data_IF_904016652447
#
_entry.id   IF_904016652447
#
_cell.length_a   1.000
_cell.length_b   1.000
_cell.length_c   1.000
_cell.angle_alpha   90.00
_cell.angle_beta   90.00
_cell.angle_gamma   90.00
#
_symmetry.space_group_name_H-M   'P 1'
#
loop_
_entity.id
_entity.type
_entity.pdbx_description
1 polymer ?
#
# COMPACT_ATOMS: atom_id res chain seq x y z
N UNK A 1 -0.29 15.89 16.60
CA UNK A 1 -0.61 16.75 15.31
C UNK A 1 -0.08 16.62 13.76
N UNK A 2 -0.42 16.17 12.79
CA UNK A 2 0.40 16.05 11.44
C UNK A 2 0.92 16.84 11.27
N UNK A 3 2.52 16.62 10.69
CA UNK A 3 3.66 17.19 10.63
C UNK A 3 3.32 18.47 10.00
N UNK A 4 2.49 18.50 8.48
CA UNK A 4 2.81 19.45 7.73
C UNK A 4 1.67 20.81 8.43
N UNK A 5 0.60 20.10 9.28
CA UNK A 5 -0.39 21.36 9.96
C UNK A 5 0.56 22.08 11.06
N UNK A 6 1.44 21.01 12.23
CA UNK A 6 2.35 21.79 12.80
C UNK A 6 3.49 22.41 12.38
N UNK A 7 3.88 22.42 11.32
CA UNK A 7 4.97 23.25 10.89
C UNK A 7 4.46 24.55 9.77
N UNK A 8 3.20 24.97 10.06
CA UNK A 8 2.19 26.14 9.36
C UNK A 8 2.14 26.56 10.35
N UNK A 9 1.56 25.84 11.69
CA UNK A 9 1.62 26.61 12.71
C UNK A 9 2.90 26.95 13.92
N UNK A 10 3.95 26.84 13.61
CA UNK A 10 5.24 27.03 14.16
C UNK A 10 5.49 28.06 12.79
N UNK A 11 5.59 28.40 11.86
CA UNK A 11 5.62 29.40 11.15
C UNK A 11 4.96 30.63 11.53
N UNK A 12 3.59 30.54 12.02
CA UNK A 12 2.53 31.63 12.28
C UNK A 12 3.32 32.29 13.84
N UNK A 13 3.84 30.95 14.79
CA UNK A 13 3.94 30.94 16.06
C UNK A 13 5.32 32.00 15.94
N UNK A 14 6.84 31.61 15.13
CA UNK A 14 7.55 32.38 14.63
C UNK A 14 7.92 33.88 14.13
N UNK A 15 6.06 34.01 13.88
CA UNK A 15 6.15 35.44 13.02
C UNK A 15 5.77 36.55 14.56
N UNK A 16 5.60 36.53 15.23
CA UNK A 16 4.99 36.87 16.86
C UNK A 16 6.30 37.67 17.36
N UNK A 17 8.01 37.45 17.80
CA UNK A 17 9.33 37.90 17.76
C UNK A 17 9.03 39.36 17.33
N UNK A 18 8.73 39.34 15.38
CA UNK A 18 9.12 40.72 14.96
C UNK A 18 7.58 41.51 15.05
N UNK A 19 6.58 40.98 15.29
CA UNK A 19 5.37 41.78 15.86
C UNK A 19 5.56 42.47 17.27
N UNK A 20 6.43 41.63 17.99
CA UNK A 20 7.05 42.34 19.50
C UNK A 20 7.62 43.36 19.51
N UNK A 21 8.50 43.35 18.38
CA UNK A 21 9.98 44.30 18.39
C UNK A 21 8.77 45.60 17.69
N UNK A 22 7.97 45.73 16.71
CA UNK A 22 7.22 46.55 16.20
C UNK A 22 6.13 47.02 17.76
N UNK A 23 5.49 46.44 18.25
CA UNK A 23 4.94 46.80 19.82
C UNK A 23 6.24 47.59 20.74
N UNK A 24 7.55 47.30 20.68
CA UNK A 24 8.01 47.32 21.74
C UNK A 24 8.57 49.00 21.11
N UNK A 25 8.91 49.26 19.67
CA UNK A 25 9.66 50.50 19.14
C UNK A 25 7.94 51.55 19.33
N UNK A 26 6.84 50.94 18.99
CA UNK A 26 5.70 51.67 19.04
C UNK A 26 5.50 52.73 20.35
N UNK A 27 6.01 51.71 21.79
CA UNK A 27 6.00 52.75 22.90
C UNK A 27 7.20 53.58 23.21
N UNK A 28 8.19 53.27 22.58
CA UNK A 28 9.25 54.18 22.72
C UNK A 28 8.75 55.72 21.87
N UNK A 29 8.23 54.95 21.05
CA UNK A 29 7.61 56.61 20.21
C UNK A 29 6.34 56.97 20.36
N UNK A 30 5.45 56.66 21.37
CA UNK A 30 3.98 56.60 21.40
C UNK A 30 3.28 56.68 21.08
N UNK A 31 3.38 55.56 19.65
CA UNK A 31 2.80 55.33 18.72
C UNK A 31 1.29 54.41 18.94
N UNK A 32 0.54 54.69 19.72
CA UNK A 32 -1.05 54.02 20.39
C UNK A 32 -1.31 53.62 18.74
N UNK A 33 -1.68 53.63 17.53
CA UNK A 33 -2.36 53.15 16.88
C UNK A 33 -1.49 52.13 16.28
N UNK A 34 -0.03 52.33 15.48
CA UNK A 34 0.56 51.04 15.21
C UNK A 34 0.35 49.85 16.61
N UNK A 35 0.84 50.60 18.08
CA UNK A 35 1.04 49.14 18.83
C UNK A 35 -0.53 48.30 18.91
N UNK A 36 -1.59 49.40 18.96
CA UNK A 36 -2.76 48.33 19.20
C UNK A 36 -3.39 47.49 17.96
N UNK A 37 -2.80 47.96 16.49
CA UNK A 37 -3.07 46.92 15.64
C UNK A 37 -2.28 45.87 15.95
N UNK A 38 -0.60 45.82 15.82
CA UNK A 38 -0.18 44.90 16.24
C UNK A 38 -0.33 44.01 17.50
N UNK A 39 -0.74 44.63 18.37
CA UNK A 39 -1.21 43.87 19.31
C UNK A 39 -2.39 43.03 19.27
N UNK A 40 -3.47 43.57 18.43
CA UNK A 40 -5.00 42.77 17.71
C UNK A 40 -4.23 41.67 16.54
N UNK A 41 -3.41 42.00 15.86
CA UNK A 41 -3.10 41.04 14.77
C UNK A 41 -1.96 40.14 15.55
N UNK A 42 -1.45 39.99 17.14
CA UNK A 42 -0.83 39.14 17.96
C UNK A 42 -1.90 38.16 18.60
N UNK A 43 -2.99 38.85 18.75
CA UNK A 43 -3.84 38.17 19.45
C UNK A 43 -4.70 37.38 18.32
N UNK A 44 -5.60 37.78 17.44
CA UNK A 44 -5.98 36.95 16.26
C UNK A 44 -4.98 36.05 16.07
N UNK A 45 -3.31 35.71 15.65
CA UNK A 45 -2.91 34.56 15.52
C UNK A 45 -2.94 33.57 16.59
N UNK A 46 -2.22 33.93 17.81
CA UNK A 46 -2.67 33.23 19.37
C UNK A 46 -3.90 32.59 19.17
N UNK A 47 -5.34 33.17 18.87
CA UNK A 47 -6.50 32.69 18.41
C UNK A 47 -6.53 31.90 17.38
N UNK A 48 -5.98 31.99 16.20
CA UNK A 48 -6.18 31.32 15.27
C UNK A 48 -5.52 29.87 15.65
N UNK A 49 -4.37 29.95 15.82
CA UNK A 49 -3.41 28.98 16.16
C UNK A 49 -3.82 28.22 17.53
N UNK A 50 -4.55 28.93 18.56
CA UNK A 50 -4.88 27.87 19.28
C UNK A 50 -6.23 27.10 19.02
N UNK A 51 -7.04 27.79 18.15
CA UNK A 51 -8.40 26.78 17.71
C UNK A 51 -7.98 25.87 16.42
N UNK A 52 -6.92 25.80 16.13
CA UNK A 52 -6.55 25.05 14.99
C UNK A 52 -5.65 23.82 15.79
N UNK A 53 -5.35 24.02 17.49
CA UNK A 53 -5.01 22.97 17.85
C UNK A 53 -5.63 22.07 18.70
N UNK A 54 -6.65 23.03 19.11
CA UNK A 54 -7.64 22.17 19.63
C UNK A 54 -8.47 21.07 18.79
N UNK A 55 -9.02 21.82 17.24
CA UNK A 55 -9.44 20.92 16.21
C UNK A 55 -8.40 19.89 15.76
N UNK A 56 -7.43 19.39 16.24
CA UNK A 56 -6.54 19.04 15.57
C UNK A 56 -6.35 17.85 17.11
N UNK A 57 -6.20 18.56 18.26
CA UNK A 57 -5.84 17.32 19.41
C UNK A 57 -6.99 17.10 20.68
N UNK A 58 -7.36 18.11 19.98
CA UNK A 58 -8.91 17.83 21.45
C UNK A 58 -8.41 19.63 22.32
N UNK A 59 -9.49 19.80 22.87
CA UNK A 59 -9.59 20.64 23.57
C UNK A 59 -8.67 20.49 25.38
N UNK A 60 -8.30 21.99 25.25
CA UNK A 60 -7.28 21.77 26.80
C UNK A 60 -5.81 22.02 26.80
N UNK A 61 -5.27 21.63 25.75
CA UNK A 61 -3.98 21.48 25.29
C UNK A 61 -3.01 22.41 26.73
N UNK A 62 -1.90 22.28 27.00
CA UNK A 62 -1.14 22.98 27.66
C UNK A 62 -0.73 24.32 26.71
N UNK A 63 -0.54 24.04 25.21
CA UNK A 63 -0.15 25.18 24.43
C UNK A 63 -1.24 25.87 24.61
N UNK A 64 -2.49 25.33 24.03
CA UNK A 64 -3.48 26.57 23.38
C UNK A 64 -3.75 27.27 25.45
N UNK A 65 -3.53 26.90 26.61
CA UNK A 65 -3.70 27.83 28.01
C UNK A 65 -2.40 28.40 27.58
N UNK A 66 -1.44 28.03 27.46
CA UNK A 66 -0.27 29.31 26.97
C UNK A 66 -0.55 30.23 25.78
N UNK A 67 -1.51 30.47 24.88
CA UNK A 67 -2.17 31.30 23.78
C UNK A 67 -3.06 31.93 24.39
N UNK A 68 -3.45 31.41 25.73
CA UNK A 68 -4.72 32.11 26.31
C UNK A 68 -4.12 33.17 26.75
N UNK A 69 -3.55 32.64 27.60
CA UNK A 69 -2.27 34.05 28.60
C UNK A 69 -1.93 34.65 28.39
N UNK A 70 -1.47 34.15 27.12
CA UNK A 70 -0.51 35.16 25.97
C UNK A 70 -1.71 36.57 25.16
N UNK A 71 -2.85 35.70 25.27
CA UNK A 71 -4.02 36.86 24.82
C UNK A 71 -4.56 38.13 25.80
N UNK A 72 -4.35 37.34 27.51
CA UNK A 72 -4.74 38.06 28.40
C UNK A 72 -3.66 39.09 28.61
N UNK A 73 -2.25 38.52 28.41
CA UNK A 73 -1.04 39.58 28.46
C UNK A 73 -1.20 40.90 27.09
N UNK A 74 -1.47 40.56 26.05
CA UNK A 74 -1.69 41.26 25.20
C UNK A 74 -2.78 42.53 25.56
N UNK A 75 -3.97 42.34 26.05
CA UNK A 75 -5.43 42.82 26.52
C UNK A 75 -4.53 43.53 27.95
N UNK A 76 -3.72 43.05 28.60
CA UNK A 76 -2.90 43.88 29.70
C UNK A 76 -1.80 45.13 28.97
N UNK A 77 -1.11 44.51 28.22
CA UNK A 77 -0.48 45.71 27.73
C UNK A 77 -1.22 47.03 27.15
N UNK A 78 -2.70 46.44 26.30
CA UNK A 78 -3.01 47.76 25.58
C UNK A 78 -3.53 48.30 26.74
N UNK A 79 -3.87 48.20 27.43
CA UNK A 79 -4.37 48.74 28.44
C UNK A 79 -3.04 49.92 29.45
N UNK A 80 -1.97 48.81 29.36
CA UNK A 80 -1.03 49.87 30.35
C UNK A 80 -0.49 51.46 28.99
N UNK A 81 -0.75 50.51 27.67
CA UNK A 81 -0.25 51.88 26.81
C UNK A 81 -1.57 52.50 26.81
N UNK A 82 -2.63 52.63 27.06
CA UNK A 82 -3.78 53.27 26.46
C UNK A 82 -3.73 54.72 28.60
N UNK A 83 -3.64 54.02 29.29
CA UNK A 83 -3.49 54.51 30.52
C UNK A 83 -2.10 55.42 30.19
N UNK A 84 -0.94 55.18 29.89
CA UNK A 84 0.29 56.20 29.93
C UNK A 84 1.59 55.42 30.68
N UNK A 85 1.00 53.54 31.20
CA UNK A 85 1.96 53.41 31.93
C UNK A 85 2.89 51.96 31.28
N UNK A 86 3.02 52.23 30.01
CA UNK A 86 3.55 51.24 29.27
C UNK A 86 5.18 51.73 29.67
N UNK A 87 6.02 50.46 30.48
CA UNK A 87 7.13 50.05 30.50
C UNK A 87 7.69 49.28 29.40
N UNK A 88 8.56 50.10 28.71
CA UNK A 88 9.00 48.95 27.75
C UNK A 88 9.87 47.87 28.16
N UNK A 89 10.87 47.67 29.14
CA UNK A 89 11.35 47.02 29.51
C UNK A 89 11.13 46.10 30.02
N UNK A 90 9.93 46.40 31.15
CA UNK A 90 8.55 45.21 31.43
C UNK A 90 8.00 44.41 30.41
N UNK A 91 7.71 45.31 29.68
CA UNK A 91 6.52 44.63 28.75
C UNK A 91 7.57 43.57 27.28
N UNK A 92 8.48 43.99 27.16
CA UNK A 92 9.44 43.49 26.18
C UNK A 92 9.92 41.64 27.18
N UNK A 93 10.10 41.81 28.39
CA UNK A 93 10.37 40.84 28.90
C UNK A 93 9.15 40.10 29.15
N UNK A 94 8.01 40.31 29.34
CA UNK A 94 6.64 39.70 29.61
C UNK A 94 6.30 39.03 28.14
N UNK A 95 6.22 39.65 27.05
CA UNK A 95 6.47 38.92 25.87
C UNK A 95 7.80 38.16 25.43
N UNK A 96 8.52 38.31 25.77
CA UNK A 96 9.58 36.96 25.72
C UNK A 96 9.66 35.90 26.50
N UNK A 97 9.07 36.00 27.50
CA UNK A 97 8.99 34.72 28.35
C UNK A 97 7.91 34.10 27.66
N UNK A 98 6.59 34.67 27.46
CA UNK A 98 5.48 33.91 27.23
C UNK A 98 5.42 33.59 25.29
N UNK A 99 6.09 33.92 24.18
CA UNK A 99 7.03 33.42 23.60
C UNK A 99 7.55 32.45 23.84
N UNK A 100 8.73 32.13 24.47
CA UNK A 100 9.04 30.91 25.08
C UNK A 100 8.71 30.19 25.63
N UNK A 101 7.63 30.40 26.25
CA UNK A 101 6.30 28.98 26.86
C UNK A 101 5.84 28.54 26.07
N UNK A 102 5.02 29.24 24.80
CA UNK A 102 4.08 28.76 23.77
C UNK A 102 5.04 28.27 23.18
N UNK A 103 6.52 28.15 22.74
CA UNK A 103 7.48 27.97 21.41
C UNK A 103 7.64 26.54 22.30
N UNK A 104 8.11 26.19 23.64
CA UNK A 104 8.64 25.14 24.10
C UNK A 104 7.12 23.95 24.14
N UNK A 105 5.99 24.70 24.69
CA UNK A 105 5.00 23.65 25.07
C UNK A 105 4.72 23.20 23.54
N UNK A 106 4.44 24.04 22.79
CA UNK A 106 4.13 23.85 21.15
C UNK A 106 5.15 22.40 20.35
N UNK A 107 6.35 22.95 20.75
CA UNK A 107 7.13 22.03 19.82
C UNK A 107 7.59 20.76 20.68
N UNK A 108 7.27 21.09 22.08
CA UNK A 108 7.63 19.44 22.89
C UNK A 108 6.70 18.73 23.45
N UNK A 109 5.57 19.28 23.86
CA UNK A 109 4.11 18.68 24.48
C UNK A 109 3.24 18.23 23.10
N UNK A 110 3.32 18.96 22.31
CA UNK A 110 2.35 18.38 21.15
C UNK A 110 3.32 17.42 20.04
N UNK A 111 3.14 16.32 20.65
CA UNK A 111 3.73 14.85 19.02
C UNK A 111 3.56 15.13 17.60
N UNK A 112 4.63 15.10 17.07
CA UNK A 112 4.14 14.77 15.72
C UNK A 112 3.54 13.12 15.20
N UNK A 113 2.82 13.61 14.42
CA UNK A 113 1.92 12.63 14.01
C UNK A 113 2.01 12.48 12.54
N UNK A 114 2.35 11.08 12.15
CA UNK A 114 2.75 10.98 10.43
C UNK A 114 1.03 9.99 9.61
N UNK A 115 0.91 10.86 8.60
CA UNK A 115 -0.09 9.79 7.92
C UNK A 115 0.48 9.47 6.91
N UNK A 116 -0.02 8.30 6.83
CA UNK A 116 0.77 7.11 5.85
C UNK A 116 -0.41 6.68 5.17
N UNK A 117 -0.16 6.42 3.94
CA UNK A 117 -1.75 5.63 2.78
C UNK A 117 -1.24 4.76 2.06
N UNK A 118 -2.09 3.53 2.35
CA UNK A 118 -1.99 2.44 1.42
C UNK A 118 -3.19 1.92 0.59
N UNK A 119 -2.88 2.13 -0.65
CA UNK A 119 -3.51 2.47 -2.17
C UNK A 119 -3.29 1.15 -2.67
N UNK A 120 -4.60 -0.22 -2.10
CA UNK A 120 -4.49 -1.16 -2.57
C UNK A 120 -5.18 -1.45 -4.20
N UNK A 121 -5.44 -1.72 -5.54
CA UNK A 121 -6.00 -1.64 -5.94
C UNK A 121 -7.18 -2.86 -6.11
N UNK A 122 -6.72 -4.52 -5.95
CA UNK A 122 -7.00 -5.67 -5.55
C UNK A 122 -7.31 -6.34 -4.35
N UNK A 123 -8.27 -6.54 -3.62
CA UNK A 123 -8.51 -7.49 -2.49
C UNK A 123 -7.57 -8.32 -2.43
N UNK A 124 -7.48 -9.78 -3.76
CA UNK A 124 -6.94 -11.00 -3.53
C UNK A 124 -4.99 -10.33 -3.40
N UNK A 125 -5.00 -9.43 -3.20
CA UNK A 125 -3.45 -8.59 -3.95
C UNK A 125 -2.86 -7.95 -2.48
N UNK A 126 -4.19 -7.98 -0.94
CA UNK A 126 -3.95 -6.99 -0.16
C UNK A 126 -2.64 -8.02 0.60
N UNK A 127 -2.42 -8.84 0.68
CA UNK A 127 -1.38 -9.50 1.50
C UNK A 127 -0.18 -9.38 1.19
N UNK A 128 0.21 -8.31 0.16
CA UNK A 128 1.54 -7.73 -0.34
C UNK A 128 1.33 -6.53 0.57
N UNK A 129 0.74 -5.63 1.34
CA UNK A 129 0.64 -4.50 2.07
C UNK A 129 0.26 -4.84 3.35
N UNK A 130 -0.44 -5.77 3.53
CA UNK A 130 -1.04 -6.13 5.17
C UNK A 130 -0.44 -5.99 6.15
N UNK A 131 0.99 -7.14 6.58
CA UNK A 131 2.05 -6.82 7.16
C UNK A 131 2.61 -5.44 7.77
N UNK A 132 3.20 -4.66 6.56
CA UNK A 132 3.58 -3.29 6.45
C UNK A 132 2.54 -2.11 6.99
N UNK A 133 1.20 -2.31 6.61
CA UNK A 133 -0.22 -1.51 7.12
C UNK A 133 -0.32 -1.85 8.77
N UNK A 134 -0.48 -3.17 9.33
CA UNK A 134 -0.67 -3.51 10.75
C UNK A 134 0.43 -3.00 11.31
N UNK A 135 1.75 -3.10 11.15
CA UNK A 135 3.02 -2.46 11.72
C UNK A 135 2.96 -0.81 11.61
N UNK A 136 1.90 -0.26 11.17
CA UNK A 136 2.00 1.19 10.87
C UNK A 136 0.38 1.51 11.98
N UNK A 137 -0.38 0.98 11.49
CA UNK A 137 -1.34 0.91 12.57
C UNK A 137 -1.14 0.96 14.21
N UNK A 138 -0.39 0.51 14.25
CA UNK A 138 -0.08 0.07 15.54
C UNK A 138 0.70 0.60 16.17
N UNK A 139 1.04 1.73 15.73
CA UNK A 139 2.12 2.85 16.26
C UNK A 139 1.36 4.24 16.50
N UNK A 140 1.04 4.86 17.52
CA UNK A 140 0.25 5.42 17.92
C UNK A 140 0.35 6.90 17.36
N UNK A 141 1.73 6.98 17.00
CA UNK A 141 1.99 8.38 15.79
C UNK A 141 1.86 8.11 14.91
N UNK A 142 1.51 7.27 14.32
CA UNK A 142 0.73 7.09 12.39
C UNK A 142 -0.77 6.69 12.77
N UNK A 143 -1.39 7.81 11.38
CA UNK A 143 -2.12 7.50 11.24
C UNK A 143 -2.17 7.25 9.67
N UNK A 144 -2.70 5.65 9.89
CA UNK A 144 -2.45 4.51 8.93
C UNK A 144 -4.01 4.47 7.73
N UNK A 145 -4.15 4.77 7.17
CA UNK A 145 -4.94 4.54 6.12
C UNK A 145 -5.12 3.81 4.89
N UNK A 146 -6.59 3.05 4.68
CA UNK A 146 -6.49 2.09 3.86
C UNK A 146 -7.15 2.07 2.73
N UNK A 147 -7.00 3.04 1.57
CA UNK A 147 -7.62 3.27 0.59
C UNK A 147 -7.87 2.96 -0.59
N UNK A 148 -8.55 1.57 -1.09
CA UNK A 148 -8.71 1.12 -2.40
C UNK A 148 -9.04 1.45 -3.31
N UNK A 149 -8.41 1.58 -4.66
CA UNK A 149 -8.24 2.17 -5.96
C UNK A 149 -8.95 1.53 -6.51
N UNK A 150 -10.13 2.23 -7.36
CA UNK A 150 -10.81 1.58 -8.87
C UNK A 150 -9.41 1.26 -9.97
N UNK A 151 -9.88 0.07 -10.88
CA UNK A 151 -9.26 0.22 -12.00
C UNK A 151 -10.11 -0.32 -13.07
N UNK A 152 -9.68 -0.19 -14.68
CA UNK A 152 -10.43 -0.44 -15.70
C UNK A 152 -9.97 -1.59 -16.30
N UNK A 153 -10.73 -2.56 -16.75
CA UNK A 153 -9.90 -3.55 -18.07
C UNK A 153 -9.53 -3.32 -18.74
N UNK A 154 -8.79 -3.49 -19.52
CA UNK A 154 -8.08 -2.72 -20.95
C UNK A 154 -8.33 -3.94 -21.83
N UNK A 155 -9.16 -2.98 -23.30
CA UNK A 155 -9.67 -3.63 -24.64
C UNK A 155 -8.72 -4.25 -25.19
N UNK A 156 -8.57 -5.03 -25.87
CA UNK A 156 -7.77 -5.31 -27.07
C UNK A 156 -7.07 -3.84 -28.41
N UNK A 157 -7.92 -2.83 -27.82
CA UNK A 157 -7.23 -1.35 -28.98
C UNK A 157 -6.74 -0.74 -27.76
N UNK A 158 -6.58 -1.13 -26.31
CA UNK A 158 -6.45 -0.42 -25.37
C UNK A 158 -6.84 0.66 -24.89
N UNK A 159 -8.01 0.79 -24.91
CA UNK A 159 -9.62 1.64 -24.34
C UNK A 159 -9.61 1.20 -22.97
N UNK A 160 -10.37 1.89 -22.21
CA UNK A 160 -11.03 1.35 -21.05
C UNK A 160 -12.17 0.32 -21.31
N UNK A 161 -12.41 -0.41 -20.66
CA UNK A 161 -12.90 -1.50 -20.74
C UNK A 161 -14.15 -0.99 -19.35
N UNK A 162 -14.79 -2.56 -18.59
CA UNK A 162 -15.45 -2.13 -17.34
C UNK A 162 -14.87 -1.84 -15.84
N UNK A 163 -15.64 -1.12 -15.21
CA UNK A 163 -14.86 -0.16 -14.05
C UNK A 163 -15.15 -1.10 -12.92
N UNK A 164 -13.72 -1.22 -12.00
CA UNK A 164 -14.17 -1.95 -10.79
C UNK A 164 -13.32 -1.65 -9.59
N UNK A 165 -14.34 -1.71 -8.54
CA UNK A 165 -13.98 -1.16 -7.08
C UNK A 165 -14.16 -2.33 -6.36
N UNK A 166 -13.18 -2.69 -5.64
CA UNK A 166 -13.21 -3.95 -4.92
C UNK A 166 -13.46 -3.52 -3.23
N UNK A 167 -13.58 -2.68 -2.81
CA UNK A 167 -13.54 -1.58 -1.51
C UNK A 167 -14.51 -2.44 -0.21
N UNK A 168 -15.14 -3.34 -0.97
CA UNK A 168 -16.30 -4.02 0.00
C UNK A 168 -15.51 -5.60 -0.03
N UNK A 169 -14.54 -5.75 -0.60
CA UNK A 169 -14.15 -7.10 -0.58
C UNK A 169 -12.81 -7.34 0.72
N UNK A 170 -12.24 -5.89 1.30
CA UNK A 170 -11.27 -6.77 2.17
C UNK A 170 -11.80 -6.98 3.30
N UNK A 171 -10.58 -7.48 4.22
CA UNK A 171 -11.36 -7.67 5.43
C UNK A 171 -11.63 -7.60 6.56
N UNK A 172 -12.63 -7.50 7.30
CA UNK A 172 -13.06 -6.75 7.93
C UNK A 172 -12.56 -6.40 8.87
N UNK A 173 -11.47 -6.41 9.50
CA UNK A 173 -10.51 -5.58 10.82
C UNK A 173 -9.69 -4.75 9.47
N UNK A 174 -9.68 -4.39 8.35
CA UNK A 174 -9.12 -3.16 7.41
C UNK A 174 -10.41 -2.51 7.48
N UNK A 175 -9.62 -1.11 8.51
CA UNK A 175 -10.75 -0.14 7.92
C UNK A 175 -10.41 0.54 6.57
N UNK A 176 -11.65 0.51 5.96
CA UNK A 176 -11.84 1.29 4.70
C UNK A 176 -12.34 3.33 4.43
N UNK A 177 -10.95 3.33 3.67
CA UNK A 177 -11.64 5.07 3.31
C UNK A 177 -11.69 5.25 1.95
N UNK A 178 -12.99 5.20 2.10
CA UNK A 178 -13.06 5.65 0.42
C UNK A 178 -12.64 6.66 -0.42
N UNK A 179 -12.12 6.02 -1.52
CA UNK A 179 -11.04 7.42 -2.65
C UNK A 179 -11.66 8.60 -3.03
N UNK A 180 -12.82 8.39 -3.12
CA UNK A 180 -13.95 9.44 -3.27
C UNK A 180 -13.81 10.60 -2.37
N UNK A 181 -13.49 10.48 -0.99
CA UNK A 181 -14.09 11.30 -0.05
C UNK A 181 -12.43 11.45 0.56
N UNK A 182 -11.37 11.28 0.15
CA UNK A 182 -10.16 11.50 0.36
C UNK A 182 -9.39 12.73 -0.46
N UNK A 183 -9.26 13.45 0.01
CA UNK A 183 -8.12 14.67 -0.71
C UNK A 183 -6.61 14.99 -0.66
N UNK A 184 -6.08 13.96 -1.54
CA UNK A 184 -4.65 14.04 -1.77
C UNK A 184 -4.18 15.31 -1.55
N UNK A 185 -4.15 16.48 -2.66
CA UNK A 185 -3.95 17.89 -2.73
C UNK A 185 -3.84 18.25 -1.57
N UNK A 186 -4.85 18.53 -0.43
CA UNK A 186 -5.23 19.04 1.16
C UNK A 186 -4.80 18.02 2.11
N UNK A 187 -4.69 16.50 1.89
CA UNK A 187 -4.26 15.94 3.05
C UNK A 187 -2.72 16.20 2.95
N UNK A 188 -1.88 15.70 1.50
CA UNK A 188 -0.74 15.46 1.72
C UNK A 188 -0.26 14.47 2.36
N UNK A 189 -0.39 13.11 2.73
CA UNK A 189 0.16 12.03 3.33
C UNK A 189 1.47 12.11 3.47
N UNK A 190 2.12 11.72 4.42
CA UNK A 190 4.04 12.17 4.71
C UNK A 190 4.65 10.76 4.00
N UNK A 191 3.67 9.02 3.60
CA UNK A 191 3.85 8.40 3.13
C UNK A 191 2.97 7.78 2.21
N UNK A 192 3.29 7.43 0.94
CA UNK A 192 2.02 6.59 0.06
C UNK A 192 2.47 4.83 -0.23
N UNK A 193 2.03 3.91 -0.05
CA UNK A 193 2.22 2.82 -0.39
C UNK A 193 1.44 2.35 -1.60
N UNK A 194 2.27 2.01 -2.93
CA UNK A 194 1.47 1.44 -3.96
C UNK A 194 1.66 0.00 -3.99
N UNK A 195 1.15 -1.18 -4.95
CA UNK A 195 1.71 -2.40 -5.41
C UNK A 195 1.31 -2.60 -6.58
N UNK A 196 0.75 -2.00 -7.06
CA UNK A 196 0.71 -1.64 -8.70
C UNK A 196 1.43 -1.30 -9.35
N UNK A 197 2.47 -2.23 -10.51
CA UNK A 197 3.72 -0.94 -10.85
C UNK A 197 3.43 -0.86 -12.46
N UNK A 198 1.84 -0.97 -12.91
CA UNK A 198 1.83 -0.67 -14.11
C UNK A 198 1.71 0.44 -14.76
N UNK A 199 0.50 1.47 -14.02
CA UNK A 199 -0.14 2.58 -14.18
C UNK A 199 -0.86 2.38 -15.54
N UNK A 200 -0.41 2.71 -16.89
CA UNK A 200 -0.80 2.97 -18.05
C UNK A 200 -0.59 1.52 -19.17
N UNK A 201 0.57 0.88 -18.64
CA UNK A 201 1.37 0.06 -19.68
C UNK A 201 0.79 -1.19 -19.56
N UNK A 202 0.08 -2.18 -18.79
CA UNK A 202 -0.27 -2.89 -18.33
C UNK A 202 -1.56 -3.57 -19.74
N UNK A 203 -1.22 -4.24 -20.02
CA UNK A 203 -2.45 -4.85 -21.37
C UNK A 203 -3.92 -4.93 -20.82
N UNK A 204 -4.01 -5.87 -19.58
CA UNK A 204 -5.07 -6.29 -19.24
C UNK A 204 -6.14 -5.39 -18.49
N UNK A 205 -5.25 -4.64 -17.29
CA UNK A 205 -5.80 -3.65 -16.45
C UNK A 205 -5.12 -2.38 -16.26
N UNK A 206 -5.43 -1.42 -16.04
CA UNK A 206 -5.08 -0.13 -15.57
C UNK A 206 -6.35 0.11 -14.50
N UNK A 207 -5.20 1.00 -13.28
CA UNK A 207 -5.77 2.04 -12.04
C UNK A 207 -6.13 3.01 -12.79
N UNK A 208 -7.63 3.47 -12.13
CA UNK A 208 -7.63 4.63 -12.13
C UNK A 208 -6.41 5.97 -12.97
N UNK A 209 -6.80 6.61 -13.82
CA UNK A 209 -5.52 7.19 -13.90
C UNK A 209 -4.96 8.50 -13.16
N UNK A 210 -5.69 9.07 -12.60
CA UNK A 210 -5.67 9.67 -11.06
C UNK A 210 -4.70 8.48 -10.35
N UNK A 211 -4.87 7.65 -10.07
CA UNK A 211 -3.64 7.20 -9.30
C UNK A 211 -2.43 6.57 -10.17
N UNK A 212 -1.99 6.90 -11.11
CA UNK A 212 -0.77 6.46 -11.96
C UNK A 212 0.38 6.59 -10.86
N UNK A 213 1.25 6.30 -10.83
CA UNK A 213 2.77 6.63 -9.68
C UNK A 213 3.43 7.76 -10.21
N UNK A 214 3.09 8.39 -11.21
CA UNK A 214 3.87 9.72 -12.13
C UNK A 214 2.79 10.78 -11.14
N UNK A 215 1.32 10.63 -11.43
CA UNK A 215 0.51 11.49 -10.81
C UNK A 215 0.42 11.29 -8.93
N UNK A 216 0.19 10.25 -8.30
CA UNK A 216 0.41 10.14 -6.66
C UNK A 216 1.85 10.23 -6.37
N UNK A 217 2.76 10.21 -6.82
CA UNK A 217 4.20 10.80 -6.34
C UNK A 217 4.32 12.17 -6.28
N UNK A 218 3.37 13.04 -6.77
CA UNK A 218 3.17 14.71 -6.82
C UNK A 218 2.27 14.84 -5.33
N UNK A 219 1.90 13.83 -4.70
CA UNK A 219 0.95 14.15 -3.41
C UNK A 219 1.60 13.66 -2.07
N UNK A 220 2.47 13.40 -2.14
CA UNK A 220 3.51 12.94 -0.79
C UNK A 220 4.68 13.10 -1.23
N UNK A 221 5.32 13.31 0.17
CA UNK A 221 6.92 13.08 0.44
C UNK A 221 8.17 11.74 -0.09
N UNK A 222 7.33 10.63 -0.05
CA UNK A 222 7.56 9.40 -0.17
C UNK A 222 6.50 8.66 -0.79
N UNK A 223 6.75 8.13 -1.99
CA UNK A 223 6.38 7.28 -2.45
C UNK A 223 7.05 5.66 -2.56
N UNK A 224 6.61 4.97 -2.09
CA UNK A 224 6.90 3.11 -1.86
C UNK A 224 6.23 2.59 -2.72
N UNK A 225 6.99 1.70 -3.13
CA UNK A 225 6.73 0.31 -4.37
C UNK A 225 6.90 -0.94 -3.66
N UNK A 226 5.60 -1.28 -3.19
CA UNK A 226 5.76 -3.14 -3.07
C UNK A 226 5.00 -4.08 -3.94
N UNK A 227 5.80 -4.56 -4.70
CA UNK A 227 5.23 -5.87 -5.70
C UNK A 227 4.54 -6.46 -5.18
N UNK A 228 3.36 -6.91 -5.75
CA UNK A 228 1.85 -7.37 -5.00
C UNK A 228 2.27 -9.28 -5.43
N UNK A 229 2.91 -9.23 -6.09
CA UNK A 229 3.52 -10.52 -6.91
C UNK A 229 5.25 -11.17 -6.07
N UNK A 230 5.81 -12.09 -6.00
CA UNK A 230 6.84 -12.49 -6.13
C UNK A 230 7.43 -13.16 -7.59
N UNK A 231 8.82 -13.15 -7.43
CA UNK A 231 9.18 -13.90 -8.54
C UNK A 231 10.21 -14.91 -8.08
N UNK A 232 10.35 -15.60 -8.62
CA UNK A 232 12.21 -16.91 -8.66
C UNK A 232 13.10 -16.12 -8.49
N UNK A 233 13.88 -16.78 -7.61
CA UNK A 233 15.15 -15.68 -7.23
C UNK A 233 16.00 -15.85 -8.57
N UNK A 234 16.57 -15.02 -8.43
CA UNK A 234 18.02 -14.90 -9.49
C UNK A 234 19.17 -14.31 -9.33
N UNK A 235 19.68 -15.12 -10.14
CA UNK A 235 21.38 -14.61 -9.86
C UNK A 235 21.47 -13.21 -10.67
N UNK A 236 22.08 -12.29 -9.84
CA UNK A 236 22.03 -10.83 -10.20
C UNK A 236 23.38 -11.01 -11.67
N UNK A 237 24.42 -12.14 -11.20
CA UNK A 237 25.14 -12.05 -12.31
C UNK A 237 24.94 -12.34 -13.55
N UNK A 238 23.66 -13.39 -13.67
CA UNK A 238 23.22 -13.90 -15.08
C UNK A 238 22.26 -12.72 -15.55
N UNK A 239 23.05 -12.36 -16.64
CA UNK A 239 22.63 -11.66 -17.52
C UNK A 239 21.18 -11.83 -18.33
N UNK A 240 21.01 -12.98 -18.83
CA UNK A 240 20.59 -13.72 -19.83
C UNK A 240 19.04 -13.53 -18.96
N UNK A 241 19.32 -14.24 -17.65
CA UNK A 241 18.13 -14.50 -16.26
C UNK A 241 17.38 -12.78 -16.33
N UNK A 242 18.53 -12.21 -16.02
CA UNK A 242 17.99 -10.67 -15.79
C UNK A 242 17.37 -9.83 -17.33
N UNK A 243 17.18 -10.27 -18.42
CA UNK A 243 16.42 -9.80 -19.67
C UNK A 243 15.33 -10.36 -19.42
N UNK A 244 14.73 -11.62 -18.99
CA UNK A 244 13.51 -12.16 -18.33
C UNK A 244 13.03 -11.05 -17.55
N UNK A 245 13.33 -10.69 -16.69
CA UNK A 245 12.41 -9.59 -15.73
C UNK A 245 12.76 -8.04 -15.75
N UNK A 246 12.95 -7.57 -17.22
CA UNK A 246 12.96 -6.19 -17.67
C UNK A 246 12.16 -5.60 -17.57
N UNK A 247 10.76 -6.26 -18.26
CA UNK A 247 9.17 -5.83 -17.75
C UNK A 247 8.80 -5.43 -17.11
N UNK A 248 9.29 -6.37 -15.43
CA UNK A 248 8.69 -5.93 -14.07
C UNK A 248 9.69 -4.64 -13.54
N UNK A 249 11.03 -4.86 -13.96
CA UNK A 249 12.15 -4.02 -13.56
C UNK A 249 11.77 -2.20 -13.82
N UNK A 250 11.55 -2.42 -15.26
CA UNK A 250 10.82 -1.12 -15.67
C UNK A 250 9.79 -0.66 -15.89
N UNK A 251 9.26 -1.06 -14.96
CA UNK A 251 7.81 -0.67 -14.91
C UNK A 251 7.56 0.40 -13.97
N UNK A 252 6.88 1.40 -14.47
CA UNK A 252 6.28 2.96 -14.61
C UNK A 252 6.32 3.14 -12.66
N UNK A 253 6.26 1.93 -11.79
CA UNK A 253 6.17 2.46 -10.27
C UNK A 253 7.44 2.10 -10.04
N UNK A 254 8.19 1.47 -10.36
CA UNK A 254 9.73 1.35 -10.17
C UNK A 254 10.32 2.39 -10.75
N UNK A 255 10.35 3.31 -11.34
CA UNK A 255 10.57 4.21 -11.81
C UNK A 255 10.38 5.76 -11.07
N UNK A 256 8.82 5.18 -10.81
CA UNK A 256 8.23 7.01 -10.03
C UNK A 256 8.44 6.74 -8.65
N UNK A 257 8.49 5.29 -7.80
CA UNK A 257 9.13 5.28 -6.22
C UNK A 257 9.47 5.92 -6.18
N UNK A 258 10.02 6.28 -4.64
CA UNK A 258 10.54 7.27 -3.91
C UNK A 258 11.86 5.98 -3.00
N UNK A 259 11.32 5.03 -3.18
CA UNK A 259 11.89 3.61 -2.95
C UNK A 259 11.00 2.70 -2.80
N UNK A 260 11.51 1.70 -3.19
CA UNK A 260 11.14 0.28 -3.95
C UNK A 260 11.50 -0.93 -2.91
N UNK A 261 10.87 -1.57 -2.40
CA UNK A 261 10.75 -2.77 -1.83
C UNK A 261 10.70 -4.07 -2.03
N UNK A 262 11.50 -4.82 -3.00
CA UNK A 262 12.00 -6.40 -3.31
C UNK A 262 12.05 -7.49 -2.39
N UNK A 263 11.71 -8.81 -2.26
CA UNK A 263 12.00 -9.78 -1.97
C UNK A 263 13.01 -9.98 -1.23
N UNK A 264 14.05 -9.95 -1.68
CA UNK A 264 15.58 -10.16 -1.20
C UNK A 264 16.46 -9.29 -1.66
N UNK A 265 18.16 -9.65 -1.26
CA UNK A 265 19.02 -8.92 -1.51
C UNK A 265 19.63 -9.35 -2.89
N UNK A 266 19.08 -10.21 -3.10
CA UNK A 266 19.53 -11.02 -4.70
C UNK A 266 18.94 -10.25 -5.88
N UNK A 267 17.61 -9.95 -5.37
CA UNK A 267 16.57 -8.99 -6.13
C UNK A 267 17.03 -8.23 -6.22
N UNK A 268 16.66 -7.50 -5.25
CA UNK A 268 17.63 -5.91 -5.18
C UNK A 268 18.62 -5.70 -6.24
N UNK A 269 20.07 -6.69 -6.00
CA UNK A 269 20.98 -6.62 -6.69
C UNK A 269 20.50 -6.49 -8.19
N UNK A 270 19.83 -7.43 -8.37
CA UNK A 270 19.50 -7.94 -9.82
C UNK A 270 18.69 -6.78 -10.45
N UNK A 271 18.09 -6.02 -9.91
CA UNK A 271 16.83 -4.29 -10.11
C UNK A 271 18.46 -3.57 -10.41
N UNK A 272 18.88 -3.40 -9.50
CA UNK A 272 20.29 -2.54 -9.43
C UNK A 272 20.89 -2.35 -10.53
N UNK A 273 21.77 -3.45 -10.78
CA UNK A 273 22.42 -4.22 -12.72
C UNK A 273 21.45 -3.80 -13.55
N UNK A 274 20.33 -4.38 -13.17
CA UNK A 274 19.10 -4.10 -14.75
C UNK A 274 19.13 -2.73 -15.22
N UNK A 275 18.93 -1.47 -14.06
CA UNK A 275 18.51 -0.48 -13.84
C UNK A 275 19.73 0.75 -14.51
N UNK A 276 20.67 0.38 -14.19
CA UNK A 276 22.24 0.86 -14.12
C UNK A 276 22.42 0.55 -15.82
N UNK A 277 22.54 -0.68 -15.97
CA UNK A 277 22.92 -1.08 -17.97
C UNK A 277 22.09 0.28 -18.30
N UNK A 278 20.87 0.39 -17.97
CA UNK A 278 19.77 1.14 -19.08
C UNK A 278 20.38 2.58 -19.07
N UNK A 279 20.42 2.89 -17.80
CA UNK A 279 20.72 4.59 -17.52
C UNK A 279 22.21 5.01 -17.09
N UNK A 280 23.25 4.10 -17.20
CA UNK A 280 24.99 4.11 -16.47
C UNK A 280 24.86 4.17 -15.02
N UNK A 281 26.25 3.93 -14.98
CA UNK A 281 27.17 3.76 -13.76
C UNK A 281 27.16 4.84 -12.65
N UNK A 282 26.83 5.97 -13.46
CA UNK A 282 26.77 7.12 -12.28
C UNK A 282 25.63 7.63 -11.73
N UNK A 283 24.12 6.62 -11.72
CA UNK A 283 23.08 6.08 -11.36
C UNK A 283 22.94 5.04 -10.22
N UNK A 284 24.19 4.59 -10.05
CA UNK A 284 24.02 2.93 -8.99
C UNK A 284 24.05 3.69 -7.96
N UNK A 285 24.58 4.51 -7.41
CA UNK A 285 24.32 5.18 -5.94
C UNK A 285 22.69 5.37 -5.73
N UNK A 286 22.31 6.19 -6.30
CA UNK A 286 20.57 6.63 -6.54
C UNK A 286 19.86 5.10 -6.68
N UNK A 287 20.29 4.32 -7.06
CA UNK A 287 19.67 3.27 -7.34
C UNK A 287 19.58 1.70 -6.48
N UNK A 288 20.75 2.04 -5.28
CA UNK A 288 21.17 1.43 -4.42
C UNK A 288 20.39 1.84 -3.41
N UNK A 289 20.44 2.73 -3.26
CA UNK A 289 19.44 3.91 -1.81
C UNK A 289 18.27 3.40 -2.32
N UNK A 290 17.72 3.93 -3.30
CA UNK A 290 15.94 3.73 -3.98
C UNK A 290 15.94 2.12 -3.45
N UNK A 291 16.16 1.13 -4.60
CA UNK A 291 15.90 -0.04 -4.28
C UNK A 291 16.18 -0.86 -2.90
N UNK A 292 15.63 -1.38 -2.23
CA UNK A 292 15.69 -2.45 -0.64
C UNK A 292 15.32 -3.79 -0.86
N UNK A 293 16.12 -4.64 -0.66
CA UNK A 293 16.36 -6.46 -0.67
C UNK A 293 15.33 -6.91 0.62
N UNK A 294 14.60 -5.59 1.31
CA UNK A 294 14.33 -6.24 2.66
C UNK A 294 13.26 -7.47 3.47
N UNK A 295 12.86 -8.21 2.07
CA UNK A 295 11.73 -9.13 2.26
C UNK A 295 10.55 -8.55 0.93
N UNK A 296 9.26 -9.55 1.53
CA UNK A 296 8.19 -9.52 1.14
C UNK A 296 7.63 -9.59 2.04
N UNK A 297 6.00 -9.32 2.50
CA UNK A 297 4.88 -9.03 3.36
C UNK A 297 4.22 -10.60 2.82
N UNK A 298 4.02 -10.78 1.41
CA UNK A 298 3.28 -11.83 1.03
C UNK A 298 4.45 -13.44 1.73
N UNK A 299 6.05 -13.35 1.48
CA UNK A 299 6.29 -14.42 2.30
C UNK A 299 6.61 -13.73 3.74
N UNK A 300 6.50 -12.96 3.86
CA UNK A 300 6.17 -13.22 5.78
C UNK A 300 5.05 -14.01 6.13
N UNK A 301 4.00 -13.69 5.40
CA UNK A 301 2.69 -14.20 5.84
C UNK A 301 2.66 -15.86 5.92
N UNK A 302 2.80 -15.75 4.40
CA UNK A 302 2.64 -17.47 4.05
C UNK A 302 3.80 -18.38 5.04
N UNK A 303 4.99 -17.75 5.76
CA UNK A 303 5.75 -18.68 6.64
C UNK A 303 5.73 -18.62 7.62
N UNK A 304 4.71 -17.60 8.19
CA UNK A 304 4.14 -17.55 9.73
C UNK A 304 2.87 -18.47 10.09
N UNK A 305 2.45 -19.07 9.02
CA UNK A 305 1.36 -19.50 8.68
C UNK A 305 1.32 -21.45 8.84
N UNK A 306 0.23 -21.56 9.21
CA UNK A 306 -0.01 -23.36 9.82
C UNK A 306 -1.39 -23.33 9.70
N UNK A 307 -1.27 -25.04 9.34
CA UNK A 307 -2.95 -25.07 8.78
C UNK A 307 -3.52 -25.22 10.15
N UNK A 308 -3.36 -24.80 11.40
CA UNK A 308 -4.08 -24.41 12.56
C UNK A 308 -4.90 -23.14 11.94
N UNK A 309 -4.36 -22.17 11.56
CA UNK A 309 -4.76 -20.77 11.06
C UNK A 309 -5.36 -21.17 10.16
N UNK A 310 -5.60 -21.83 9.39
CA UNK A 310 -6.71 -22.04 8.15
C UNK A 310 -8.25 -22.29 8.56
N UNK A 311 -8.98 -21.53 8.11
CA UNK A 311 -10.70 -21.96 8.21
C UNK A 311 -10.66 -23.21 6.59
N UNK A 312 -11.05 -24.31 6.91
CA UNK A 312 -11.43 -24.99 5.61
C UNK A 312 -13.13 -24.96 5.38
N UNK A 313 -13.05 -24.44 4.57
CA UNK A 313 -14.87 -23.83 3.81
C UNK A 313 -15.86 -25.52 4.42
N UNK A 314 -17.01 -25.24 4.68
CA UNK A 314 -17.57 -26.55 5.02
C UNK A 314 -18.00 -27.73 3.97
N UNK A 315 -18.34 -27.07 2.54
CA UNK A 315 -18.14 -27.28 1.55
C UNK A 315 -17.12 -28.19 1.09
N UNK A 316 -15.65 -27.66 1.69
CA UNK A 316 -14.40 -28.65 0.78
C UNK A 316 -14.28 -29.69 2.03
N UNK A 317 -14.81 -29.91 2.95
CA UNK A 317 -14.38 -30.56 3.63
C UNK A 317 -14.97 -31.83 3.21
N UNK A 318 -16.06 -32.66 2.32
CA UNK A 318 -16.48 -33.53 1.66
C UNK A 318 -15.82 -33.94 0.69
N UNK A 319 -14.37 -32.88 0.31
CA UNK A 319 -13.55 -33.48 -0.96
C UNK A 319 -12.15 -33.93 -0.26
N UNK A 320 -12.10 -33.43 0.99
CA UNK A 320 -10.71 -32.87 1.98
C UNK A 320 -10.69 -34.72 2.39
N UNK A 321 -11.63 -34.75 3.79
CA UNK A 321 -11.77 -36.51 4.77
C UNK A 321 -12.55 -37.10 4.02
N UNK A 322 -12.73 -38.23 3.92
CA UNK A 322 -12.82 -39.83 3.60
C UNK A 322 -13.84 -39.58 4.91
N UNK A 323 -15.29 -40.66 4.82
CA UNK A 323 -16.06 -41.54 5.58
C UNK A 323 -15.90 -41.84 6.83
N UNK A 324 -14.62 -42.60 6.71
CA UNK A 324 -13.98 -42.68 8.39
C UNK A 324 -13.06 -41.50 8.77
N UNK A 325 -13.21 -40.82 8.25
CA UNK A 325 -12.39 -39.49 9.10
C UNK A 325 -10.99 -38.85 8.48
N UNK A 326 -10.25 -39.98 7.85
CA UNK A 326 -9.47 -39.95 7.26
C UNK A 326 -9.05 -38.86 6.40
N UNK A 327 -7.77 -37.60 6.26
CA UNK A 327 -7.95 -36.65 5.47
C UNK A 327 -7.02 -37.36 4.09
N UNK A 328 -7.30 -37.33 3.36
CA UNK A 328 -6.87 -37.42 1.66
C UNK A 328 -5.42 -36.48 1.67
N UNK A 329 -4.77 -36.87 0.74
CA UNK A 329 -3.63 -35.58 0.00
C UNK A 329 -4.25 -34.37 -0.67
N UNK A 330 -3.88 -33.03 -0.42
CA UNK A 330 -4.53 -32.65 -0.99
C UNK A 330 -3.58 -31.70 -1.98
N UNK A 331 -3.73 -31.57 -3.37
CA UNK A 331 -3.24 -31.32 -4.11
C UNK A 331 -3.13 -30.08 -4.95
N UNK A 332 -2.25 -29.00 -4.86
CA UNK A 332 -2.92 -27.46 -5.36
C UNK A 332 -2.58 -27.56 -6.71
N UNK A 333 -3.37 -27.45 -8.02
CA UNK A 333 -3.30 -27.03 -9.34
C UNK A 333 -3.31 -26.05 -9.71
N UNK A 334 -2.72 -25.37 -9.91
CA UNK A 334 -2.11 -23.73 -10.11
C UNK A 334 -2.41 -23.70 -11.84
N UNK A 335 -3.08 -22.92 -12.89
CA UNK A 335 -2.91 -22.54 -14.23
C UNK A 335 -2.62 -21.20 -14.29
N UNK A 336 -1.49 -21.05 -14.85
CA UNK A 336 -1.39 -20.22 -15.40
C UNK A 336 -1.64 -18.91 -16.51
N UNK A 337 -2.17 -17.67 -16.72
CA UNK A 337 -2.48 -16.86 -17.53
C UNK A 337 -1.29 -17.13 -18.92
N UNK A 338 -0.15 -17.37 -18.71
CA UNK A 338 0.97 -17.19 -19.68
C UNK A 338 0.83 -18.48 -19.96
N UNK A 339 0.40 -19.83 -19.49
CA UNK A 339 0.60 -21.32 -20.04
C UNK A 339 -0.05 -21.16 -21.48
N UNK A 340 -1.35 -20.48 -20.31
CA UNK A 340 -2.93 -20.57 -21.39
C UNK A 340 -2.57 -19.96 -22.58
N UNK A 341 -2.34 -18.72 -23.00
CA UNK A 341 -1.68 -18.03 -23.94
C UNK A 341 -0.50 -18.91 -24.93
N UNK A 342 0.17 -19.24 -24.42
CA UNK A 342 1.45 -19.50 -25.37
C UNK A 342 1.05 -21.31 -25.80
N UNK A 343 0.48 -21.86 -25.26
CA UNK A 343 0.04 -23.45 -25.35
C UNK A 343 -1.25 -23.61 -26.25
N UNK A 344 -2.60 -22.67 -25.58
CA UNK A 344 -3.72 -22.72 -25.88
C UNK A 344 -4.63 -24.05 -26.02
N UNK A 345 -4.49 -24.65 -26.93
CA UNK A 345 -5.95 -25.84 -27.31
C UNK A 345 -4.72 -26.64 -26.40
N UNK A 346 -3.30 -26.83 -26.56
CA UNK A 346 -2.66 -27.93 -25.68
C UNK A 346 -2.74 -28.08 -24.06
N UNK A 347 -2.68 -26.46 -23.20
CA UNK A 347 -3.12 -26.60 -22.36
C UNK A 347 -4.80 -26.97 -22.04
N UNK A 348 -5.54 -26.59 -22.41
CA UNK A 348 -7.13 -26.70 -22.43
C UNK A 348 -6.94 -28.50 -22.18
N UNK A 349 -6.14 -28.98 -23.70
CA UNK A 349 -6.22 -30.49 -23.57
C UNK A 349 -5.59 -31.14 -22.06
N UNK A 350 -4.44 -30.48 -21.88
CA UNK A 350 -3.92 -30.57 -20.63
C UNK A 350 -4.49 -30.89 -19.28
N UNK A 351 -5.63 -29.39 -19.13
CA UNK A 351 -6.22 -29.71 -17.69
C UNK A 351 -7.50 -30.47 -17.68
N UNK A 352 -7.93 -31.13 -19.24
CA UNK A 352 -8.85 -32.52 -18.73
C UNK A 352 -8.15 -33.76 -18.69
N UNK A 353 -7.03 -33.60 -19.17
CA UNK A 353 -6.39 -35.12 -18.81
C UNK A 353 -5.80 -34.68 -17.53
N UNK A 354 -5.54 -33.93 -16.78
CA UNK A 354 -5.34 -33.85 -15.27
C UNK A 354 -6.66 -33.95 -14.34
N UNK A 355 -7.61 -33.45 -14.87
CA UNK A 355 -9.12 -33.74 -13.83
C UNK A 355 -9.92 -35.39 -14.36
N UNK A 356 -9.56 -36.07 -15.51
CA UNK A 356 -9.47 -37.53 -15.43
C UNK A 356 -9.03 -38.03 -14.77
N UNK A 357 -7.55 -37.64 -14.16
CA UNK A 357 -6.98 -38.43 -13.67
C UNK A 357 -6.60 -37.98 -11.70
N UNK A 358 -7.49 -37.21 -12.00
CA UNK A 358 -7.73 -36.83 -10.03
C UNK A 358 -9.52 -37.27 -10.19
N UNK A 359 -10.43 -37.59 -11.07
CA UNK A 359 -11.40 -37.75 -10.56
C UNK A 359 -11.51 -39.22 -10.47
N UNK A 360 -10.59 -39.84 -11.51
CA UNK A 360 -10.08 -41.50 -11.12
C UNK A 360 -9.53 -41.83 -9.90
N UNK A 361 -8.88 -40.83 -9.76
CA UNK A 361 -8.44 -41.18 -7.93
C UNK A 361 -8.68 -40.64 -6.91
N UNK A 362 -10.21 -40.02 -7.07
CA UNK A 362 -10.46 -39.35 -5.96
C UNK A 362 -11.23 -39.38 -4.70
N UNK A 363 -10.84 -40.77 -4.17
CA UNK A 363 -10.91 -41.59 -3.04
C UNK A 363 -9.75 -41.33 -2.48
N UNK A 364 -8.42 -41.04 -2.93
CA UNK A 364 -6.94 -40.86 -2.16
C UNK A 364 -6.79 -39.23 -2.24
N UNK A 365 -7.17 -38.86 -3.48
CA UNK A 365 -6.31 -37.67 -3.56
C UNK A 365 -7.36 -36.30 -4.05
N UNK A 366 -7.29 -35.73 -3.37
CA UNK A 366 -8.27 -34.00 -3.08
C UNK A 366 -7.35 -33.22 -4.45
N UNK A 367 -7.71 -33.28 -5.77
CA UNK A 367 -7.41 -31.74 -6.38
C UNK A 367 -8.15 -30.86 -6.03
N UNK A 368 -7.29 -29.64 -6.00
CA UNK A 368 -7.46 -28.22 -5.54
C UNK A 368 -7.35 -26.98 -6.59
N UNK A 369 -8.02 -27.17 -7.32
CA UNK A 369 -7.76 -26.52 -8.78
C UNK A 369 -8.23 -24.90 -8.16
N UNK A 370 -7.23 -24.28 -8.39
CA UNK A 370 -7.03 -22.65 -8.32
C UNK A 370 -6.39 -21.92 -9.36
N UNK A 371 -7.03 -21.37 -10.22
CA UNK A 371 -6.95 -20.50 -11.94
C UNK A 371 -6.37 -19.29 -11.08
N UNK A 372 -5.61 -18.91 -11.95
CA UNK A 372 -5.39 -17.06 -11.80
C UNK A 372 -6.31 -16.18 -11.72
N UNK A 373 -6.57 -15.62 -10.84
CA UNK A 373 -7.24 -14.56 -10.58
C UNK A 373 -7.58 -13.77 -12.07
N UNK A 374 -6.85 -13.47 -12.84
CA UNK A 374 -6.82 -12.35 -14.08
C UNK A 374 -7.29 -13.24 -15.36
N UNK A 375 -6.95 -14.93 -15.39
CA UNK A 375 -7.40 -15.45 -16.53
C UNK A 375 -8.79 -14.98 -17.12
N UNK A 376 -9.94 -14.61 -16.78
CA UNK A 376 -10.97 -14.25 -17.18
C UNK A 376 -10.77 -12.89 -18.07
N UNK A 377 -10.57 -11.82 -17.21
CA UNK A 377 -9.97 -11.09 -17.93
C UNK A 377 -8.87 -10.49 -18.88
N UNK A 378 -7.56 -11.54 -18.68
CA UNK A 378 -6.26 -11.34 -19.82
C UNK A 378 -7.47 -12.07 -20.95
N UNK A 379 -7.28 -13.55 -21.22
CA UNK A 379 -8.13 -13.99 -21.72
C UNK A 379 -9.09 -13.21 -23.23
N UNK A 380 -10.01 -12.62 -22.35
CA UNK A 380 -11.26 -11.95 -22.81
C UNK A 380 -10.80 -10.36 -23.63
N UNK A 381 -9.53 -9.90 -23.33
CA UNK A 381 -8.62 -9.37 -23.46
C UNK A 381 -7.61 -9.36 -24.58
N UNK A 382 -7.40 -10.18 -24.48
CA UNK A 382 -5.93 -10.59 -25.46
C UNK A 382 -6.70 -11.74 -26.68
N UNK A 383 -7.34 -12.82 -26.31
CA UNK A 383 -7.78 -14.57 -26.84
C UNK A 383 -9.36 -14.58 -27.01
N UNK A 384 -9.82 -13.84 -27.00
CA UNK A 384 -11.74 -13.97 -26.75
C UNK A 384 -12.56 -15.58 -27.65
N UNK A 385 -11.46 -16.11 -28.69
CA UNK A 385 -12.00 -17.31 -28.72
C UNK A 385 -11.79 -18.70 -27.91
N UNK A 386 -10.63 -18.15 -27.37
CA UNK A 386 -10.02 -19.21 -26.04
C UNK A 386 -10.95 -19.47 -25.48
N UNK A 387 -11.47 -18.31 -24.68
CA UNK A 387 -12.28 -18.23 -23.54
C UNK A 387 -13.45 -18.66 -23.65
N UNK A 388 -14.12 -19.03 -24.66
CA UNK A 388 -15.38 -20.32 -24.75
C UNK A 388 -15.25 -21.70 -23.78
N UNK A 389 -13.46 -22.24 -24.45
CA UNK A 389 -13.44 -23.34 -24.40
C UNK A 389 -13.24 -23.81 -22.82
N UNK A 390 -12.38 -22.58 -22.41
CA UNK A 390 -11.81 -23.01 -21.42
C UNK A 390 -13.17 -22.52 -20.21
N UNK A 391 -13.98 -21.49 -20.55
CA UNK A 391 -14.86 -21.42 -19.58
C UNK A 391 -16.12 -22.85 -19.52
N UNK A 392 -16.24 -23.47 -20.67
CA UNK A 392 -17.07 -24.80 -20.81
C UNK A 392 -16.03 -25.96 -19.50
N UNK A 393 -14.56 -26.02 -19.79
CA UNK A 393 -13.69 -26.26 -19.29
C UNK A 393 -14.64 -26.36 -17.18
N UNK A 394 -14.11 -25.23 -16.98
CA UNK A 394 -14.71 -24.33 -15.61
C UNK A 394 -15.96 -25.13 -15.17
N UNK A 395 -17.31 -24.70 -15.64
CA UNK A 395 -18.22 -25.02 -15.50
C UNK A 395 -18.49 -26.95 -15.52
N UNK A 396 -17.42 -27.57 -16.24
CA UNK A 396 -17.40 -28.82 -16.62
C UNK A 396 -17.03 -29.70 -15.00
N UNK A 397 -15.85 -28.69 -14.60
CA UNK A 397 -15.31 -29.20 -13.33
C UNK A 397 -16.12 -29.14 -12.13
N UNK A 398 -17.45 -27.94 -12.12
CA UNK A 398 -17.78 -27.50 -10.93
C UNK A 398 -19.13 -28.39 -10.99
N UNK A 399 -19.53 -29.16 -12.00
CA UNK A 399 -20.70 -30.02 -12.28
C UNK A 399 -20.33 -31.33 -11.99
N UNK A 400 -19.15 -31.99 -12.23
CA UNK A 400 -18.99 -32.71 -11.95
C UNK A 400 -18.23 -33.32 -10.19
N UNK A 401 -18.11 -32.47 -9.74
CA UNK A 401 -18.56 -32.33 -8.08
C UNK A 401 -17.44 -33.30 -7.53
N UNK A 402 -15.95 -33.40 -7.66
CA UNK A 402 -15.19 -34.45 -7.56
C UNK A 402 -13.91 -33.64 -6.83
N UNK A 403 -13.68 -32.38 -6.70
CA UNK A 403 -12.45 -31.35 -5.93
C UNK A 403 -13.31 -30.38 -5.81
N UNK A 404 -12.18 -29.50 -5.33
CA UNK A 404 -12.66 -28.03 -5.08
C UNK A 404 -12.18 -26.71 -6.20
N UNK A 405 -13.06 -26.16 -6.76
CA UNK A 405 -12.56 -25.21 -7.01
C UNK A 405 -12.63 -23.96 -6.59
N UNK A 406 -11.54 -23.08 -6.72
CA UNK A 406 -11.21 -21.90 -5.22
C UNK A 406 -10.87 -20.89 -6.44
N UNK A 407 -11.58 -20.02 -6.32
CA UNK A 407 -11.97 -18.34 -6.57
C UNK A 407 -11.79 -17.17 -5.57
N UNK A 408 -11.33 -17.71 -4.47
CA UNK A 408 -11.66 -16.94 -3.53
C UNK A 408 -10.69 -16.30 -3.29
N UNK A 409 -10.30 -14.86 -2.70
CA UNK A 409 -9.43 -13.95 -2.71
C UNK A 409 -7.87 -14.61 -1.84
N UNK A 410 -7.98 -15.75 -0.83
CA UNK A 410 -7.80 -16.63 -0.44
C UNK A 410 -6.80 -17.11 -0.68
N UNK A 411 -5.58 -16.79 -1.27
CA UNK A 411 -4.46 -17.88 -1.65
C UNK A 411 -3.61 -18.45 -1.01
N UNK A 412 -3.36 -17.62 0.28
CA UNK A 412 -2.49 -18.72 1.50
C UNK A 412 -3.24 -19.90 1.91
N UNK A 413 -4.75 -19.59 2.05
CA UNK A 413 -4.86 -21.09 2.32
C UNK A 413 -5.23 -22.25 1.57
N UNK A 414 -5.19 -21.86 0.19
CA UNK A 414 -4.93 -23.00 -0.43
C UNK A 414 -3.89 -23.50 -0.65
N UNK A 415 -2.93 -22.68 -0.29
CA UNK A 415 -1.58 -23.03 -0.35
C UNK A 415 -0.80 -23.74 1.07
N UNK A 416 -0.85 -23.35 2.03
CA UNK A 416 -1.15 -24.40 3.53
C UNK A 416 -2.15 -25.16 3.78
N UNK A 417 -3.08 -25.41 3.10
CA UNK A 417 -3.79 -26.80 3.10
C UNK A 417 -3.29 -27.56 2.11
N UNK A 418 -2.52 -27.09 0.77
CA UNK A 418 -2.28 -28.17 -0.27
C UNK A 418 -1.23 -29.18 0.41
N UNK A 419 -0.98 -30.38 0.26
CA UNK A 419 0.63 -31.22 0.65
C UNK A 419 1.52 -30.82 -0.31
N UNK A 420 1.08 -30.77 -1.61
CA UNK A 420 1.47 -30.57 -2.70
C UNK A 420 1.17 -29.92 -3.92
N UNK A 421 2.21 -29.09 -4.67
CA UNK A 421 1.88 -27.95 -5.76
C UNK A 421 1.81 -29.21 -7.01
N UNK A 422 1.51 -28.62 -8.15
CA UNK A 422 1.22 -29.72 -9.39
C UNK A 422 0.51 -28.30 -10.17
N UNK A 423 1.55 -27.91 -11.61
CA UNK A 423 0.41 -27.36 -12.73
C UNK A 423 1.54 -26.29 -13.22
N UNK A 424 1.47 -24.98 -13.50
CA UNK A 424 2.67 -24.39 -14.00
C UNK A 424 3.32 -23.71 -13.08
N UNK A 425 4.41 -23.01 -13.61
CA UNK A 425 5.72 -21.91 -13.42
C UNK A 425 4.77 -21.11 -13.04
N UNK A 426 4.89 -20.08 -11.48
CA UNK A 426 4.20 -19.35 -11.26
C UNK A 426 4.99 -18.37 -9.98
N UNK A 427 4.34 -17.83 -9.64
CA UNK A 427 4.61 -17.05 -8.45
C UNK A 427 4.48 -17.89 -7.40
N UNK A 428 2.96 -18.56 -7.24
CA UNK A 428 3.31 -19.58 -6.39
C UNK A 428 3.87 -20.28 -5.87
N UNK A 429 4.86 -21.16 -7.07
CA UNK A 429 6.22 -21.68 -6.95
C UNK A 429 6.85 -21.56 -6.30
N UNK A 430 7.03 -19.92 -5.72
CA UNK A 430 7.86 -19.01 -5.07
C UNK A 430 7.82 -19.32 -3.51
N UNK A 431 6.68 -19.35 -3.52
CA UNK A 431 5.79 -18.83 -2.33
C UNK A 431 5.86 -20.47 -1.27
N UNK A 432 6.11 -21.53 -2.97
CA UNK A 432 5.59 -23.10 -1.97
C UNK A 432 7.10 -23.49 -1.58
N UNK A 433 8.00 -23.04 -2.15
CA UNK A 433 9.21 -23.02 -1.79
C UNK A 433 9.81 -22.66 -0.48
N UNK A 434 9.14 -21.65 -0.09
CA UNK A 434 9.33 -20.77 1.15
C UNK A 434 8.74 -21.87 2.43
N UNK A 435 7.65 -22.47 2.06
CA UNK A 435 7.05 -23.09 3.08
C UNK A 435 7.76 -24.89 2.93
N UNK A 436 8.52 -25.15 2.15
CA UNK A 436 9.06 -26.43 1.89
C UNK A 436 7.87 -27.42 1.24
N UNK A 437 7.32 -26.63 0.51
CA UNK A 437 6.09 -27.67 0.07
C UNK A 437 6.69 -28.40 -1.33
N UNK A 438 6.70 -29.81 -1.82
CA UNK A 438 6.96 -30.61 -2.90
C UNK A 438 6.09 -29.58 -4.00
N UNK A 439 7.10 -29.71 -4.95
CA UNK A 439 6.59 -28.68 -6.60
C UNK A 439 6.45 -29.93 -7.47
N UNK A 440 5.71 -30.06 -8.69
CA UNK A 440 6.03 -30.64 -9.79
C UNK A 440 5.29 -29.80 -11.05
N UNK A 441 6.56 -29.27 -11.55
CA UNK A 441 5.98 -27.99 -12.66
C UNK A 441 5.49 -29.54 -14.12
N UNK A 442 4.04 -29.10 -14.51
CA UNK A 442 3.57 -29.55 -15.63
C UNK A 442 4.35 -29.41 -17.13
N UNK A 443 4.63 -30.47 -18.07
CA UNK A 443 4.77 -30.47 -19.08
C UNK A 443 3.24 -30.45 -20.14
N UNK A 444 2.78 -29.59 -20.46
CA UNK A 444 1.59 -29.31 -21.33
C UNK A 444 0.87 -30.42 -22.40
N UNK A 445 2.81 -31.13 -22.93
CA UNK A 445 2.82 -31.75 -23.82
C UNK A 445 2.27 -33.50 -23.61
N UNK A 446 3.00 -33.60 -22.45
CA UNK A 446 2.28 -34.58 -21.83
C UNK A 446 0.94 -35.45 -20.70
N UNK A 447 0.29 -36.03 -21.91
CA UNK A 447 -1.15 -36.66 -21.62
C UNK A 447 -1.18 -38.02 -20.88
N UNK A 448 -1.80 -38.28 -20.15
CA UNK A 448 -1.88 -39.55 -19.99
C UNK A 448 -3.02 -40.39 -20.89
N UNK A 449 -1.52 -41.49 -21.37
CA UNK A 449 -2.36 -41.92 -22.01
C UNK A 449 -3.99 -42.63 -21.87
N UNK A 450 -4.70 -42.68 -23.25
CA UNK A 450 -6.36 -43.68 -22.19
C UNK A 450 -5.55 -44.97 -22.40
#
# INVERSE_FOLDING_TARGET
MRKALKNQLAELIALLPKAHETILKSVEINDINTAAVCLSDCQNTAIAVGTRIDEAEGEGTSTVKALEAYCELLFHIHQEFSEGNADRKHIQTRLENSFVDISNRFLYEIPDTKEVVFLPYKASMWDSLESVWKKAAADPLVEAKVIPIPYYDRKPDGSFGEFHYEGGEFPSDVPIVSYEKYNFEKNHPDEIYIHNPYDDINAVTSVHPFFYSRNIRKFTDKLIYIPYFVLEEINPEDKEALKKYRHFIGAPAVINAHEVIVQSENMRRAYVECLVENTGEKNRRYFENKIKGTGSPKIEKIRSMTIDDVEIPEEWKKYIYKEDGNRKKVIIYNTSVQALLDEKEEMLAKMKDVFRIFNEHRSEVTLLWRPHPLIKATICSIMPQLYRDYEKIVERYKEEDFGIYDDSPDMDRALIMADAYYGDSSSLVTLCKEIGKPIMIQNVRVIGGE
#
